data_IF_812561039036
#
_entry.id   IF_812561039036
#
_cell.length_a   1.000
_cell.length_b   1.000
_cell.length_c   1.000
_cell.angle_alpha   90.00
_cell.angle_beta   90.00
_cell.angle_gamma   90.00
#
_symmetry.space_group_name_H-M   'P 1'
#
loop_
_entity.id
_entity.type
_entity.pdbx_description
1 polymer ?
#
# COMPACT_ATOMS: atom_id res chain seq x y z
N UNK A 1 25.74 -24.87 11.27
CA UNK A 1 24.70 -23.88 11.68
C UNK A 1 24.23 -22.71 10.69
N UNK A 2 23.12 -23.29 9.93
CA UNK A 2 22.84 -22.25 8.81
C UNK A 2 21.45 -21.59 9.44
N UNK A 3 21.38 -20.73 9.12
CA UNK A 3 20.52 -19.29 9.46
C UNK A 3 20.15 -18.91 7.70
N UNK A 4 19.16 -19.53 6.60
CA UNK A 4 19.08 -18.87 5.73
C UNK A 4 17.90 -17.71 5.90
N UNK A 5 18.23 -16.55 6.39
CA UNK A 5 17.18 -15.90 6.46
C UNK A 5 15.99 -15.81 4.87
N UNK A 6 15.14 -15.91 5.24
CA UNK A 6 13.71 -16.18 4.39
C UNK A 6 13.81 -14.75 3.34
N UNK A 7 14.41 -14.81 2.42
CA UNK A 7 14.32 -13.33 1.43
C UNK A 7 13.15 -12.87 1.44
N UNK A 8 12.46 -12.04 1.93
CA UNK A 8 11.66 -11.27 1.16
C UNK A 8 11.68 -10.89 0.07
N UNK A 9 10.74 -11.60 -0.61
CA UNK A 9 10.13 -11.85 -2.56
C UNK A 9 9.92 -10.52 -2.47
N UNK A 10 10.54 -9.62 -3.13
CA UNK A 10 9.82 -8.50 -3.82
C UNK A 10 9.30 -8.71 -5.18
N UNK A 11 7.98 -8.44 -4.62
CA UNK A 11 7.48 -8.56 -6.44
C UNK A 11 7.39 -7.95 -7.81
N UNK A 12 7.65 -6.51 -7.21
CA UNK A 12 8.15 -5.69 -7.78
C UNK A 12 9.94 -4.70 -7.91
N UNK A 13 10.81 -6.29 -7.35
CA UNK A 13 12.19 -5.85 -7.88
C UNK A 13 12.39 -5.08 -8.76
N UNK A 14 13.06 -4.04 -8.95
CA UNK A 14 13.52 -3.02 -9.69
C UNK A 14 14.78 -3.78 -10.79
N UNK A 15 14.68 -4.12 -11.95
CA UNK A 15 15.51 -4.74 -13.33
C UNK A 15 16.99 -3.98 -12.84
N UNK A 16 17.11 -2.45 -12.41
CA UNK A 16 17.83 -2.11 -12.17
C UNK A 16 17.77 -0.91 -11.24
N UNK A 17 18.45 -0.63 -10.30
CA UNK A 17 18.87 0.30 -9.22
C UNK A 17 18.11 1.98 -9.96
N UNK A 18 16.90 2.23 -9.14
CA UNK A 18 16.77 3.71 -10.04
C UNK A 18 18.03 4.91 -10.00
N UNK A 19 17.97 5.52 -11.10
CA UNK A 19 19.20 5.85 -10.58
C UNK A 19 18.55 7.45 -10.50
N UNK A 20 19.57 8.51 -9.86
CA UNK A 20 19.67 9.98 -9.37
C UNK A 20 17.84 10.87 -10.15
N UNK A 21 18.20 10.35 -11.77
CA UNK A 21 17.11 11.50 -12.49
C UNK A 21 16.00 10.56 -12.93
N UNK A 22 15.92 8.93 -12.15
CA UNK A 22 14.64 8.47 -11.80
C UNK A 22 13.96 8.66 -10.74
N UNK A 23 14.63 8.84 -9.83
CA UNK A 23 14.11 9.20 -9.03
C UNK A 23 13.74 10.85 -8.65
N UNK A 24 14.39 11.79 -9.58
CA UNK A 24 13.68 12.93 -9.45
C UNK A 24 13.11 13.13 -10.47
N UNK A 25 12.82 12.21 -11.77
CA UNK A 25 11.22 12.11 -11.84
C UNK A 25 10.15 11.87 -11.68
N UNK A 26 10.23 10.86 -10.58
CA UNK A 26 9.09 10.08 -9.44
C UNK A 26 9.06 11.27 -8.76
N UNK A 27 9.74 12.07 -8.11
CA UNK A 27 9.38 13.02 -7.20
C UNK A 27 8.45 13.92 -7.57
N UNK A 28 8.78 14.44 -9.26
CA UNK A 28 7.93 15.28 -9.71
C UNK A 28 6.81 14.90 -10.17
N UNK A 29 6.98 13.74 -10.67
CA UNK A 29 5.98 13.37 -10.88
C UNK A 29 4.69 12.86 -9.60
N UNK A 30 4.80 12.74 -8.50
CA UNK A 30 4.62 12.26 -7.36
C UNK A 30 4.62 13.84 -6.73
N UNK A 31 4.90 14.71 -6.48
CA UNK A 31 5.03 15.98 -5.77
C UNK A 31 3.06 16.54 -6.82
N UNK A 32 2.62 16.04 -5.59
CA UNK A 32 0.71 16.54 -5.61
C UNK A 32 0.52 17.49 -4.32
N UNK A 33 0.55 18.84 -4.49
CA UNK A 33 0.07 19.57 -3.54
C UNK A 33 -1.12 19.84 -3.19
N UNK A 34 -2.44 18.52 -3.65
CA UNK A 34 -3.47 18.23 -2.99
C UNK A 34 -4.20 16.87 -2.23
N UNK A 35 -2.93 16.31 -2.37
CA UNK A 35 -2.77 15.81 -1.25
C UNK A 35 -3.88 15.41 0.10
N UNK A 36 -3.90 16.73 0.63
CA UNK A 36 -4.43 17.09 1.73
C UNK A 36 -6.09 17.12 1.57
N UNK A 37 -6.38 17.82 0.19
CA UNK A 37 -7.93 17.77 -0.41
C UNK A 37 -8.46 16.11 -0.59
N UNK A 38 -7.66 15.48 -1.20
CA UNK A 38 -7.80 13.95 -1.56
C UNK A 38 -8.30 13.15 -0.20
N UNK A 39 -6.92 13.72 0.87
CA UNK A 39 -7.36 12.52 2.11
C UNK A 39 -8.41 12.94 2.52
N UNK A 40 -9.00 14.73 2.52
CA UNK A 40 -10.47 14.93 2.88
C UNK A 40 -11.84 14.91 2.10
N UNK A 41 -11.61 14.54 1.21
CA UNK A 41 -12.42 13.41 0.25
C UNK A 41 -12.91 12.56 -0.13
N UNK A 42 -11.78 11.32 0.15
CA UNK A 42 -11.43 9.92 0.75
C UNK A 42 -12.19 9.67 2.34
N UNK A 43 -11.67 11.19 3.48
CA UNK A 43 -12.35 10.34 4.25
C UNK A 43 -14.15 10.94 4.63
N UNK A 44 -14.57 11.60 4.04
CA UNK A 44 -15.99 12.16 3.69
C UNK A 44 -16.29 11.27 2.81
N UNK A 45 -15.91 10.29 2.11
CA UNK A 45 -16.73 9.19 1.27
C UNK A 45 -16.75 8.05 2.15
N UNK A 46 -15.89 7.88 3.06
CA UNK A 46 -15.19 6.53 3.89
C UNK A 46 -16.18 6.97 5.35
N UNK A 47 -16.75 7.85 5.83
CA UNK A 47 -17.56 8.28 6.65
C UNK A 47 -19.34 7.89 6.13
N UNK A 48 -19.25 8.12 5.09
CA UNK A 48 -20.80 7.58 4.26
C UNK A 48 -20.76 6.08 4.32
N UNK A 49 -19.97 5.32 4.51
CA UNK A 49 -20.21 3.55 4.31
C UNK A 49 -20.60 3.06 5.97
N UNK A 50 -21.95 2.77 5.55
CA UNK A 50 -22.82 2.09 6.84
C UNK A 50 -22.76 0.72 6.55
N UNK A 51 -22.09 -0.47 6.99
CA UNK A 51 -21.31 -0.16 8.27
C UNK A 51 -19.91 -0.02 8.11
N UNK A 52 -18.99 0.98 9.34
CA UNK A 52 -17.88 1.39 9.41
C UNK A 52 -16.94 -0.17 8.58
N UNK A 53 -16.05 0.11 7.75
CA UNK A 53 -15.53 -0.92 7.17
C UNK A 53 -14.45 -1.48 8.15
N UNK A 54 -13.98 -2.73 8.48
CA UNK A 54 -13.18 -2.91 9.51
C UNK A 54 -11.69 -2.45 9.09
N UNK A 55 -11.37 -1.32 9.06
CA UNK A 55 -10.28 -1.03 8.27
C UNK A 55 -9.02 -0.95 9.18
N UNK A 56 -9.39 -0.88 10.27
CA UNK A 56 -8.44 -0.98 11.62
C UNK A 56 -8.27 -2.26 12.30
N UNK A 57 -9.44 -3.23 12.10
CA UNK A 57 -9.12 -4.10 12.71
C UNK A 57 -8.68 -5.71 12.19
N UNK A 58 -8.06 -6.39 12.75
CA UNK A 58 -7.37 -7.52 11.94
C UNK A 58 -8.12 -8.28 10.65
N UNK A 59 -7.81 -8.77 9.97
CA UNK A 59 -8.61 -9.03 8.57
C UNK A 59 -9.36 -9.97 9.04
N UNK A 60 -10.95 -9.66 8.97
CA UNK A 60 -11.76 -10.68 9.43
C UNK A 60 -11.25 -11.98 8.70
N UNK A 61 -10.83 -13.16 9.55
CA UNK A 61 -10.37 -14.54 9.12
C UNK A 61 -11.68 -14.98 7.35
N UNK A 62 -12.47 -14.32 6.92
CA UNK A 62 -12.67 -14.35 6.24
C UNK A 62 -12.61 -15.02 4.79
N UNK A 63 -11.24 -15.58 4.52
CA UNK A 63 -10.07 -15.71 3.54
C UNK A 63 -9.95 -17.05 3.94
N UNK A 64 -10.19 -17.73 5.29
CA UNK A 64 -9.95 -18.96 5.75
C UNK A 64 -10.92 -20.09 5.12
N UNK A 65 -12.26 -19.46 4.83
CA UNK A 65 -13.37 -20.34 4.20
C UNK A 65 -13.75 -20.55 2.80
N UNK A 66 -12.13 -20.98 2.63
CA UNK A 66 -11.60 -21.63 1.07
C UNK A 66 -11.23 -22.99 1.39
N UNK A 67 -11.47 -23.78 2.70
CA UNK A 67 -11.28 -24.93 2.97
C UNK A 67 -12.28 -25.85 3.70
N UNK A 68 -13.20 -26.24 2.38
CA UNK A 68 -14.00 -27.74 2.62
C UNK A 68 -14.87 -28.04 1.51
#
# INVERSE_FOLDING_TARGET
MSSAGAGIASYAAPLSPLRERDTTALADLFEREDLDEIEADVSIHLHWLWPEPCWEEEPLDFFLEESF
#
